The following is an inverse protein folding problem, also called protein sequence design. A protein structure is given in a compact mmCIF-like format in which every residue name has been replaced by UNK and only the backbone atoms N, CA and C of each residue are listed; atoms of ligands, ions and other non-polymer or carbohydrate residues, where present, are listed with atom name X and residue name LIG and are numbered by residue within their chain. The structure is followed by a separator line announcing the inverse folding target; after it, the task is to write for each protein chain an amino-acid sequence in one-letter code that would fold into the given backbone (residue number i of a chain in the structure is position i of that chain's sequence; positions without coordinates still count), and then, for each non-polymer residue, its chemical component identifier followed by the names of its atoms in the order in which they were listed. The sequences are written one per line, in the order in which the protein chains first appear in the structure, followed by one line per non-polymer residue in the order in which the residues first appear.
data_IF_160861221711
#
_entry.id   IF_160861221711
#
_cell.length_a   1.000
_cell.length_b   1.000
_cell.length_c   1.000
_cell.angle_alpha   90.00
_cell.angle_beta   90.00
_cell.angle_gamma   90.00
#
_symmetry.space_group_name_H-M   'P 1'
#
loop_
_entity.id
_entity.type
_entity.pdbx_description
1 polymer ?
2 non-polymer ?
3 water ?
#
# COMPACT_ATOMS: atom_id res chain seq x y z
N UNK A 1 5.92 -13.90 9.08
CA UNK A 1 4.86 -12.89 8.99
C UNK A 1 5.29 -11.69 8.14
N UNK A 2 4.31 -11.02 7.54
CA UNK A 2 4.58 -9.82 6.78
C UNK A 2 4.05 -8.64 7.57
N UNK A 3 4.79 -7.53 7.61
CA UNK A 3 4.37 -6.40 8.43
C UNK A 3 3.21 -5.60 7.84
N UNK A 4 3.36 -5.11 6.61
CA UNK A 4 2.36 -4.22 6.02
C UNK A 4 1.60 -4.79 4.82
N UNK A 5 2.10 -5.85 4.22
CA UNK A 5 1.50 -6.32 2.97
C UNK A 5 0.71 -7.63 3.07
N UNK A 6 0.03 -7.95 1.98
CA UNK A 6 -0.66 -9.22 1.74
C UNK A 6 0.26 -10.14 0.91
N UNK A 7 0.42 -11.38 1.36
CA UNK A 7 1.31 -12.31 0.67
C UNK A 7 0.91 -12.60 -0.76
N UNK A 8 -0.38 -12.84 -0.99
CA UNK A 8 -0.84 -13.20 -2.32
C UNK A 8 -0.64 -12.09 -3.34
N UNK A 9 -1.14 -10.90 -3.02
CA UNK A 9 -1.22 -9.84 -4.02
C UNK A 9 -0.15 -8.77 -3.88
N UNK A 10 0.46 -8.69 -2.70
CA UNK A 10 1.49 -7.68 -2.46
C UNK A 10 0.93 -6.28 -2.22
N UNK A 11 -0.39 -6.18 -2.15
CA UNK A 11 -1.04 -4.93 -1.73
C UNK A 11 -0.92 -4.78 -0.21
N UNK A 12 -1.42 -3.68 0.34
CA UNK A 12 -1.49 -3.58 1.80
C UNK A 12 -2.37 -4.67 2.39
N UNK A 13 -2.08 -5.05 3.63
CA UNK A 13 -2.96 -5.94 4.36
C UNK A 13 -3.99 -5.14 5.16
N UNK A 14 -4.95 -5.85 5.72
CA UNK A 14 -6.07 -5.26 6.44
C UNK A 14 -5.62 -4.32 7.55
N UNK A 15 -4.65 -4.76 8.35
CA UNK A 15 -4.19 -3.97 9.49
C UNK A 15 -3.59 -2.65 9.04
N UNK A 16 -2.64 -2.73 8.11
CA UNK A 16 -2.03 -1.55 7.52
C UNK A 16 -3.10 -0.60 6.94
N UNK A 17 -4.06 -1.17 6.21
CA UNK A 17 -5.15 -0.37 5.64
C UNK A 17 -6.00 0.34 6.70
N UNK A 18 -6.51 -0.40 7.68
CA UNK A 18 -7.34 0.17 8.75
C UNK A 18 -6.63 1.30 9.46
N UNK A 19 -5.35 1.12 9.75
CA UNK A 19 -4.59 2.15 10.43
C UNK A 19 -4.51 3.42 9.58
N UNK A 20 -4.18 3.27 8.31
CA UNK A 20 -4.13 4.43 7.43
C UNK A 20 -5.50 5.13 7.34
N UNK A 21 -6.55 4.34 7.16
CA UNK A 21 -7.91 4.87 7.05
C UNK A 21 -8.31 5.69 8.28
N UNK A 22 -7.96 5.20 9.46
CA UNK A 22 -8.26 5.92 10.71
C UNK A 22 -7.53 7.26 10.79
N UNK A 23 -6.27 7.28 10.37
CA UNK A 23 -5.52 8.52 10.34
C UNK A 23 -6.14 9.50 9.34
N UNK A 24 -6.54 9.01 8.18
CA UNK A 24 -7.11 9.87 7.16
C UNK A 24 -8.50 10.37 7.56
N UNK A 25 -9.25 9.54 8.28
CA UNK A 25 -10.55 9.91 8.81
C UNK A 25 -10.40 11.10 9.76
N UNK A 26 -9.44 10.99 10.67
CA UNK A 26 -9.19 12.01 11.67
C UNK A 26 -8.68 13.28 11.00
N UNK A 27 -7.78 13.11 10.01
CA UNK A 27 -7.33 14.24 9.22
C UNK A 27 -8.55 14.94 8.63
N UNK A 28 -9.40 14.18 7.96
CA UNK A 28 -10.56 14.78 7.31
C UNK A 28 -11.54 15.38 8.29
N UNK A 29 -11.56 14.86 9.51
CA UNK A 29 -12.42 15.40 10.55
C UNK A 29 -11.94 16.80 10.94
N UNK A 30 -10.64 16.96 11.10
CA UNK A 30 -10.09 18.23 11.51
C UNK A 30 -10.13 19.24 10.35
N UNK A 31 -9.90 18.77 9.14
CA UNK A 31 -9.96 19.63 7.95
C UNK A 31 -11.37 19.86 7.46
N UNK A 32 -12.33 19.09 7.96
CA UNK A 32 -13.65 19.00 7.34
C UNK A 32 -13.52 18.82 5.82
N UNK A 33 -12.79 17.78 5.43
CA UNK A 33 -12.61 17.46 4.02
C UNK A 33 -13.29 16.13 3.67
N UNK A 34 -13.61 15.96 2.39
CA UNK A 34 -14.19 14.71 1.90
C UNK A 34 -13.18 13.55 1.88
N UNK A 35 -13.59 12.42 2.46
CA UNK A 35 -12.80 11.21 2.41
C UNK A 35 -13.58 10.10 1.74
N UNK A 36 -13.05 9.56 0.65
CA UNK A 36 -13.75 8.48 -0.08
C UNK A 36 -13.08 7.13 0.08
N UNK A 37 -13.88 6.08 -0.11
CA UNK A 37 -13.44 4.70 0.07
C UNK A 37 -14.12 3.76 -0.95
N UNK A 38 -13.34 2.86 -1.55
CA UNK A 38 -13.86 1.82 -2.41
C UNK A 38 -13.74 0.44 -1.76
N UNK A 39 -14.84 -0.29 -1.68
CA UNK A 39 -14.80 -1.71 -1.34
C UNK A 39 -15.07 -2.48 -2.62
N UNK A 40 -14.09 -3.27 -3.04
CA UNK A 40 -14.08 -3.95 -4.34
C UNK A 40 -14.12 -5.47 -4.13
N UNK A 41 -15.01 -6.16 -4.85
CA UNK A 41 -15.32 -7.55 -4.55
C UNK A 41 -15.59 -8.35 -5.83
N UNK A 42 -14.72 -9.33 -6.10
CA UNK A 42 -14.86 -10.18 -7.28
C UNK A 42 -16.21 -10.90 -7.33
N UNK A 43 -16.92 -10.77 -8.45
CA UNK A 43 -18.25 -11.36 -8.62
C UNK A 43 -18.16 -12.88 -8.83
N UNK A 44 -19.13 -13.61 -8.30
CA UNK A 44 -19.17 -15.07 -8.48
C UNK A 44 -17.82 -15.74 -8.21
N UNK A 45 -17.16 -15.37 -7.12
CA UNK A 45 -15.81 -15.86 -6.87
C UNK A 45 -15.84 -17.28 -6.29
N UNK A 46 -16.88 -17.59 -5.54
CA UNK A 46 -17.06 -18.92 -4.99
C UNK A 46 -17.19 -19.92 -6.12
N UNK A 47 -18.11 -19.64 -7.04
CA UNK A 47 -18.28 -20.49 -8.21
C UNK A 47 -16.95 -20.61 -8.94
N UNK A 48 -16.26 -19.48 -9.07
CA UNK A 48 -15.00 -19.49 -9.80
C UNK A 48 -13.97 -20.44 -9.17
N UNK A 49 -13.83 -20.42 -7.85
CA UNK A 49 -12.85 -21.31 -7.22
C UNK A 49 -13.28 -22.75 -7.31
N UNK A 50 -14.57 -22.98 -7.11
CA UNK A 50 -15.10 -24.33 -7.15
C UNK A 50 -14.86 -24.96 -8.52
N UNK A 51 -15.15 -24.21 -9.57
CA UNK A 51 -14.99 -24.70 -10.94
C UNK A 51 -13.56 -24.77 -11.42
N UNK A 52 -12.77 -23.75 -11.12
CA UNK A 52 -11.43 -23.67 -11.69
C UNK A 52 -10.30 -23.96 -10.69
N UNK A 53 -10.63 -24.04 -9.40
CA UNK A 53 -9.65 -24.35 -8.38
C UNK A 53 -8.99 -23.14 -7.75
N UNK A 54 -8.46 -23.33 -6.55
CA UNK A 54 -7.96 -22.23 -5.75
C UNK A 54 -6.70 -21.60 -6.33
N UNK A 55 -5.98 -22.35 -7.16
CA UNK A 55 -4.79 -21.82 -7.81
C UNK A 55 -5.19 -20.82 -8.89
N UNK A 56 -6.18 -21.20 -9.70
CA UNK A 56 -6.78 -20.29 -10.68
C UNK A 56 -7.34 -19.06 -9.98
N UNK A 57 -8.07 -19.30 -8.89
CA UNK A 57 -8.59 -18.25 -8.03
C UNK A 57 -7.52 -17.27 -7.58
N UNK A 58 -6.44 -17.80 -7.01
CA UNK A 58 -5.33 -16.95 -6.55
C UNK A 58 -4.72 -16.13 -7.68
N UNK A 59 -4.52 -16.76 -8.83
CA UNK A 59 -3.98 -16.04 -9.99
C UNK A 59 -4.93 -14.91 -10.41
N UNK A 60 -6.23 -15.19 -10.38
CA UNK A 60 -7.21 -14.15 -10.71
C UNK A 60 -7.12 -12.99 -9.72
N UNK A 61 -7.03 -13.31 -8.43
CA UNK A 61 -6.92 -12.26 -7.42
C UNK A 61 -5.69 -11.41 -7.64
N UNK A 62 -4.61 -12.05 -8.09
CA UNK A 62 -3.38 -11.34 -8.36
C UNK A 62 -3.57 -10.34 -9.51
N UNK A 63 -4.19 -10.80 -10.58
CA UNK A 63 -4.47 -9.92 -11.70
C UNK A 63 -5.39 -8.77 -11.30
N UNK A 64 -6.39 -9.05 -10.47
CA UNK A 64 -7.30 -8.00 -10.00
C UNK A 64 -6.55 -6.98 -9.16
N UNK A 65 -5.61 -7.45 -8.32
CA UNK A 65 -4.77 -6.54 -7.55
C UNK A 65 -4.00 -5.61 -8.50
N UNK A 66 -3.48 -6.18 -9.57
CA UNK A 66 -2.90 -5.39 -10.63
C UNK A 66 -3.84 -4.33 -11.16
N UNK A 67 -5.08 -4.71 -11.47
CA UNK A 67 -6.04 -3.72 -11.96
C UNK A 67 -6.19 -2.61 -10.93
N UNK A 68 -6.16 -3.01 -9.66
CA UNK A 68 -6.43 -2.11 -8.56
C UNK A 68 -5.27 -1.10 -8.37
N UNK A 69 -4.03 -1.58 -8.29
CA UNK A 69 -2.95 -0.62 -8.12
C UNK A 69 -2.82 0.33 -9.33
N UNK A 70 -3.31 -0.12 -10.48
CA UNK A 70 -3.35 0.75 -11.65
C UNK A 70 -4.27 1.95 -11.43
N UNK A 71 -5.37 1.74 -10.72
CA UNK A 71 -6.27 2.83 -10.38
C UNK A 71 -5.67 3.65 -9.26
N UNK A 72 -4.65 3.10 -8.61
CA UNK A 72 -4.03 3.77 -7.49
C UNK A 72 -2.97 4.75 -7.93
N UNK A 73 -3.40 5.72 -8.72
CA UNK A 73 -2.52 6.73 -9.31
C UNK A 73 -1.76 7.57 -8.28
N UNK A 74 -2.50 8.25 -7.41
CA UNK A 74 -1.92 9.30 -6.56
C UNK A 74 -1.36 8.84 -5.21
N UNK A 75 -0.25 9.43 -4.82
CA UNK A 75 0.50 8.99 -3.63
C UNK A 75 -0.37 8.75 -2.40
N UNK A 76 -1.37 9.61 -2.20
CA UNK A 76 -2.18 9.55 -0.99
C UNK A 76 -3.18 8.41 -1.01
N UNK A 77 -3.42 7.82 -2.18
CA UNK A 77 -4.31 6.68 -2.30
C UNK A 77 -3.64 5.44 -1.70
N UNK A 78 -4.44 4.51 -1.17
CA UNK A 78 -3.89 3.28 -0.63
C UNK A 78 -4.82 2.10 -0.91
N UNK A 79 -4.28 1.01 -1.45
CA UNK A 79 -5.08 -0.17 -1.77
C UNK A 79 -4.65 -1.37 -0.94
N UNK A 80 -5.63 -2.12 -0.47
CA UNK A 80 -5.37 -3.32 0.30
C UNK A 80 -6.23 -4.49 -0.17
N UNK A 81 -5.81 -5.70 0.17
CA UNK A 81 -6.71 -6.84 0.12
C UNK A 81 -7.31 -6.98 1.50
N UNK A 82 -8.61 -6.74 1.61
CA UNK A 82 -9.23 -6.77 2.91
C UNK A 82 -9.42 -8.20 3.39
N UNK A 83 -9.64 -9.14 2.46
CA UNK A 83 -9.82 -10.54 2.82
C UNK A 83 -10.55 -11.33 1.75
N UNK A 84 -10.01 -12.49 1.40
CA UNK A 84 -10.54 -13.26 0.28
C UNK A 84 -10.52 -12.42 -0.99
N UNK A 85 -11.67 -12.38 -1.69
CA UNK A 85 -11.76 -11.63 -2.94
C UNK A 85 -12.19 -10.16 -2.71
N UNK A 86 -12.20 -9.74 -1.44
CA UNK A 86 -12.53 -8.35 -1.08
C UNK A 86 -11.29 -7.46 -0.99
N UNK A 87 -11.30 -6.38 -1.77
CA UNK A 87 -10.24 -5.37 -1.72
C UNK A 87 -10.81 -4.03 -1.24
N UNK A 88 -9.91 -3.12 -0.87
CA UNK A 88 -10.32 -1.78 -0.44
C UNK A 88 -9.33 -0.74 -0.95
N UNK A 89 -9.84 0.45 -1.27
CA UNK A 89 -8.99 1.58 -1.64
C UNK A 89 -9.44 2.82 -0.88
N UNK A 90 -8.55 3.49 -0.17
CA UNK A 90 -8.88 4.78 0.44
C UNK A 90 -8.45 5.89 -0.50
N UNK A 91 -9.29 6.90 -0.63
CA UNK A 91 -9.00 8.01 -1.54
C UNK A 91 -9.15 9.35 -0.84
N UNK A 92 -8.07 9.82 -0.17
CA UNK A 92 -8.16 11.11 0.50
C UNK A 92 -8.32 12.25 -0.50
N UNK A 93 -9.03 13.30 -0.08
CA UNK A 93 -9.23 14.48 -0.91
C UNK A 93 -10.05 14.20 -2.15
N UNK A 94 -10.85 13.14 -2.13
CA UNK A 94 -11.55 12.73 -3.35
C UNK A 94 -13.07 12.87 -3.23
N UNK A 95 -13.66 13.58 -4.19
CA UNK A 95 -15.09 13.85 -4.16
C UNK A 95 -15.87 12.60 -4.51
N UNK A 96 -17.17 12.58 -4.18
CA UNK A 96 -18.03 11.47 -4.61
C UNK A 96 -17.83 11.18 -6.09
N UNK A 97 -17.90 12.21 -6.92
CA UNK A 97 -17.76 12.04 -8.36
C UNK A 97 -16.43 11.45 -8.75
N UNK A 98 -15.34 11.98 -8.17
CA UNK A 98 -14.01 11.47 -8.46
C UNK A 98 -13.86 10.02 -8.01
N UNK A 99 -14.41 9.72 -6.85
CA UNK A 99 -14.34 8.36 -6.31
C UNK A 99 -15.02 7.42 -7.29
N UNK A 100 -16.20 7.81 -7.77
CA UNK A 100 -16.98 6.99 -8.67
C UNK A 100 -16.29 6.74 -10.01
N UNK A 101 -15.72 7.78 -10.60
CA UNK A 101 -14.97 7.64 -11.86
C UNK A 101 -13.81 6.67 -11.75
N UNK A 102 -13.10 6.73 -10.63
CA UNK A 102 -11.93 5.87 -10.37
C UNK A 102 -12.38 4.44 -10.23
N UNK A 103 -13.49 4.24 -9.50
CA UNK A 103 -14.05 2.90 -9.37
C UNK A 103 -14.42 2.35 -10.75
N UNK A 104 -14.97 3.22 -11.61
CA UNK A 104 -15.33 2.75 -12.95
C UNK A 104 -14.07 2.37 -13.74
N UNK A 105 -13.03 3.18 -13.62
CA UNK A 105 -11.72 2.83 -14.20
C UNK A 105 -11.27 1.42 -13.74
N UNK A 106 -11.28 1.20 -12.43
CA UNK A 106 -10.91 -0.11 -11.89
C UNK A 106 -11.82 -1.20 -12.44
N UNK A 107 -13.13 -0.94 -12.46
CA UNK A 107 -14.05 -1.97 -12.91
C UNK A 107 -13.72 -2.37 -14.35
N UNK A 108 -13.57 -1.36 -15.22
CA UNK A 108 -13.25 -1.61 -16.62
C UNK A 108 -11.90 -2.28 -16.82
N UNK A 109 -10.92 -1.89 -16.02
CA UNK A 109 -9.59 -2.49 -16.14
C UNK A 109 -9.69 -3.96 -15.80
N UNK A 110 -10.49 -4.30 -14.79
CA UNK A 110 -10.72 -5.71 -14.49
C UNK A 110 -11.32 -6.44 -15.71
N UNK A 111 -12.35 -5.86 -16.33
CA UNK A 111 -12.92 -6.46 -17.53
C UNK A 111 -11.88 -6.63 -18.65
N UNK A 112 -10.91 -5.72 -18.70
CA UNK A 112 -9.89 -5.78 -19.74
C UNK A 112 -9.02 -7.05 -19.61
N UNK A 113 -8.99 -7.66 -18.43
CA UNK A 113 -8.20 -8.87 -18.23
C UNK A 113 -8.78 -10.07 -18.99
N UNK A 114 -10.06 -10.01 -19.30
CA UNK A 114 -10.69 -11.11 -20.02
C UNK A 114 -10.41 -12.46 -19.37
N UNK A 115 -10.59 -12.55 -18.05
CA UNK A 115 -10.48 -13.84 -17.37
C UNK A 115 -11.79 -14.62 -17.54
N UNK A 116 -11.73 -15.73 -18.28
CA UNK A 116 -12.91 -16.54 -18.59
C UNK A 116 -13.61 -17.07 -17.36
N UNK A 117 -14.91 -16.90 -17.32
CA UNK A 117 -15.73 -17.45 -16.26
C UNK A 117 -16.99 -18.01 -16.91
N UNK A 118 -17.63 -18.97 -16.25
CA UNK A 118 -18.88 -19.51 -16.77
C UNK A 118 -20.10 -19.00 -16.00
N UNK A 119 -19.87 -18.01 -15.12
CA UNK A 119 -20.96 -17.25 -14.50
C UNK A 119 -20.90 -15.81 -15.02
N UNK A 120 -22.08 -15.18 -15.25
CA UNK A 120 -23.40 -15.73 -14.96
C UNK A 120 -23.85 -16.73 -16.01
N UNK A 121 -23.03 -16.91 -17.05
CA UNK A 121 -23.33 -17.87 -18.10
C UNK A 121 -22.06 -18.20 -18.86
N UNK A 122 -22.04 -19.33 -19.56
CA UNK A 122 -20.83 -19.72 -20.31
C UNK A 122 -20.36 -18.59 -21.23
N UNK A 123 -19.05 -18.45 -21.37
CA UNK A 123 -18.47 -17.43 -22.22
C UNK A 123 -18.37 -16.04 -21.58
N UNK A 124 -18.57 -15.96 -20.26
CA UNK A 124 -18.45 -14.68 -19.57
C UNK A 124 -17.01 -14.43 -19.17
N UNK A 125 -16.77 -13.27 -18.57
CA UNK A 125 -15.45 -12.93 -18.06
C UNK A 125 -15.56 -12.46 -16.62
N UNK A 126 -14.47 -12.58 -15.87
CA UNK A 126 -14.43 -12.17 -14.47
C UNK A 126 -14.75 -10.67 -14.34
N UNK A 127 -15.58 -10.31 -13.36
CA UNK A 127 -15.87 -8.90 -13.08
C UNK A 127 -15.86 -8.57 -11.58
N UNK A 128 -15.82 -7.28 -11.25
CA UNK A 128 -15.94 -6.88 -9.86
C UNK A 128 -17.15 -5.98 -9.62
N UNK A 129 -17.73 -6.09 -8.43
CA UNK A 129 -18.67 -5.09 -7.95
C UNK A 129 -17.91 -4.18 -6.97
N UNK A 130 -18.33 -2.92 -6.90
CA UNK A 130 -17.63 -1.93 -6.09
C UNK A 130 -18.62 -1.04 -5.36
N UNK A 131 -18.44 -0.91 -4.05
CA UNK A 131 -19.20 0.05 -3.27
C UNK A 131 -18.35 1.28 -3.01
N UNK A 132 -18.92 2.44 -3.27
CA UNK A 132 -18.21 3.69 -3.06
C UNK A 132 -18.88 4.42 -1.91
N UNK A 133 -18.10 4.89 -0.94
CA UNK A 133 -18.63 5.79 0.08
C UNK A 133 -17.78 7.04 0.18
N UNK A 134 -18.42 8.15 0.52
CA UNK A 134 -17.65 9.35 0.87
C UNK A 134 -18.35 10.16 1.94
N UNK A 135 -17.56 10.69 2.86
CA UNK A 135 -18.10 11.40 4.01
C UNK A 135 -17.18 12.52 4.45
N UNK A 136 -17.78 13.59 4.97
CA UNK A 136 -17.06 14.57 5.78
C UNK A 136 -17.32 14.17 7.23
N UNK A 137 -16.30 13.59 7.90
CA UNK A 137 -16.43 13.10 9.28
C UNK A 137 -17.11 14.13 10.19
N UNK A 138 -17.92 13.63 11.12
CA UNK A 138 -18.69 14.49 12.00
C UNK A 138 -18.37 14.27 13.47
N UNK A 139 -19.24 14.76 14.33
CA UNK A 139 -19.01 14.69 15.77
C UNK A 139 -19.51 13.41 16.43
N UNK A 140 -19.65 13.47 17.75
CA UNK A 140 -20.15 12.36 18.52
C UNK A 140 -19.33 11.09 18.36
N UNK A 141 -19.95 9.97 18.68
CA UNK A 141 -19.33 8.67 18.54
C UNK A 141 -19.46 8.17 17.12
N UNK A 142 -18.64 8.70 16.22
CA UNK A 142 -18.60 8.25 14.85
C UNK A 142 -17.16 7.90 14.49
N UNK A 143 -16.87 6.61 14.42
CA UNK A 143 -15.54 6.16 14.05
C UNK A 143 -15.37 6.02 12.53
N UNK A 144 -14.13 5.85 12.11
CA UNK A 144 -13.78 5.70 10.71
C UNK A 144 -14.48 4.50 10.07
N UNK A 145 -14.87 3.53 10.89
CA UNK A 145 -15.47 2.32 10.37
C UNK A 145 -16.85 2.57 9.73
N UNK A 146 -17.42 3.75 9.97
CA UNK A 146 -18.71 4.08 9.36
C UNK A 146 -18.52 4.23 7.87
N UNK A 147 -17.32 4.62 7.46
CA UNK A 147 -17.02 4.78 6.05
C UNK A 147 -17.01 3.39 5.38
N UNK A 148 -16.44 2.42 6.07
CA UNK A 148 -16.42 1.04 5.56
C UNK A 148 -17.87 0.51 5.48
N UNK A 149 -18.65 0.77 6.54
CA UNK A 149 -20.02 0.33 6.61
C UNK A 149 -20.80 0.88 5.41
N UNK A 150 -20.57 2.14 5.10
CA UNK A 150 -21.30 2.79 4.02
C UNK A 150 -20.94 2.17 2.67
N UNK A 151 -19.65 1.97 2.44
CA UNK A 151 -19.19 1.33 1.22
C UNK A 151 -19.73 -0.08 1.09
N UNK A 152 -19.79 -0.81 2.20
CA UNK A 152 -20.29 -2.19 2.21
C UNK A 152 -21.80 -2.23 1.90
N UNK A 153 -22.50 -1.17 2.29
CA UNK A 153 -23.91 -1.00 1.95
C UNK A 153 -24.02 -0.72 0.45
N UNK A 154 -23.14 0.16 -0.04
CA UNK A 154 -23.07 0.44 -1.47
C UNK A 154 -22.74 -0.85 -2.23
N UNK A 155 -21.85 -1.66 -1.66
CA UNK A 155 -21.46 -2.90 -2.32
C UNK A 155 -22.65 -3.86 -2.48
N UNK A 156 -23.45 -3.99 -1.42
CA UNK A 156 -24.68 -4.78 -1.50
C UNK A 156 -25.58 -4.24 -2.62
N UNK A 157 -25.72 -2.92 -2.69
CA UNK A 157 -26.53 -2.33 -3.77
C UNK A 157 -26.04 -2.83 -5.13
N UNK A 158 -24.75 -2.73 -5.37
CA UNK A 158 -24.17 -3.12 -6.65
C UNK A 158 -24.35 -4.61 -6.91
N UNK A 159 -24.13 -5.42 -5.87
CA UNK A 159 -24.25 -6.88 -5.97
C UNK A 159 -25.67 -7.34 -6.23
N UNK A 160 -26.64 -6.56 -5.80
CA UNK A 160 -28.03 -6.97 -5.93
C UNK A 160 -28.74 -6.29 -7.10
N UNK A 161 -28.05 -5.33 -7.73
CA UNK A 161 -28.56 -4.68 -8.94
C UNK A 161 -27.95 -5.32 -10.19
N UNK A 162 -27.29 -6.45 -10.03
CA UNK A 162 -26.78 -7.21 -11.16
C UNK A 162 -25.27 -7.42 -11.28
N UNK A 163 -24.53 -6.98 -10.26
CA UNK A 163 -23.07 -7.10 -10.24
C UNK A 163 -22.39 -6.31 -11.39
N UNK A 164 -21.09 -6.52 -11.56
CA UNK A 164 -20.27 -5.77 -12.50
C UNK A 164 -20.62 -4.29 -12.56
N UNK A 165 -20.76 -3.68 -11.39
CA UNK A 165 -21.12 -2.28 -11.36
C UNK A 165 -20.70 -1.64 -10.06
N UNK A 166 -20.83 -0.32 -10.01
CA UNK A 166 -20.43 0.46 -8.86
C UNK A 166 -21.69 0.85 -8.13
N UNK A 167 -21.73 0.64 -6.83
CA UNK A 167 -22.84 1.09 -6.02
C UNK A 167 -22.45 2.37 -5.30
N UNK A 168 -23.43 3.20 -4.98
CA UNK A 168 -23.11 4.50 -4.40
C UNK A 168 -23.92 4.72 -3.16
N UNK A 169 -23.29 5.37 -2.19
CA UNK A 169 -23.88 5.48 -0.89
C UNK A 169 -24.76 6.73 -0.81
N UNK A 170 -24.15 7.90 -0.66
CA UNK A 170 -24.85 9.17 -0.47
C UNK A 170 -26.34 9.13 -0.84
N UNK B 1 -2.37 13.82 -10.49
CA UNK B 1 -1.91 15.11 -10.96
C UNK B 1 -0.38 15.15 -11.01
N UNK B 2 0.26 14.24 -10.27
CA UNK B 2 1.72 14.10 -10.33
C UNK B 2 2.16 12.83 -11.08
N UNK B 3 3.08 12.96 -12.02
CA UNK B 3 3.52 11.80 -12.79
C UNK B 3 4.38 10.80 -12.00
N UNK B 4 5.53 11.27 -11.51
CA UNK B 4 6.52 10.39 -10.89
C UNK B 4 6.71 10.57 -9.39
N UNK B 5 6.36 11.74 -8.86
CA UNK B 5 6.68 12.05 -7.48
C UNK B 5 5.50 11.91 -6.52
N UNK B 6 5.84 11.90 -5.23
CA UNK B 6 4.89 11.97 -4.14
C UNK B 6 4.72 13.44 -3.75
N UNK B 7 3.47 13.90 -3.64
CA UNK B 7 3.22 15.29 -3.30
C UNK B 7 3.85 15.75 -1.99
N UNK B 8 3.69 14.96 -0.94
CA UNK B 8 4.14 15.35 0.40
C UNK B 8 5.66 15.49 0.51
N UNK B 9 6.36 14.44 0.10
CA UNK B 9 7.80 14.34 0.37
C UNK B 9 8.67 14.67 -0.84
N UNK B 10 8.08 14.66 -2.03
CA UNK B 10 8.86 14.89 -3.22
C UNK B 10 9.72 13.70 -3.65
N UNK B 11 9.62 12.59 -2.94
CA UNK B 11 10.30 11.36 -3.36
C UNK B 11 9.54 10.74 -4.54
N UNK B 12 10.03 9.63 -5.11
CA UNK B 12 9.21 8.93 -6.10
C UNK B 12 7.91 8.46 -5.47
N UNK B 13 6.87 8.28 -6.30
CA UNK B 13 5.66 7.61 -5.85
C UNK B 13 5.72 6.12 -6.10
N UNK B 14 4.70 5.41 -5.63
CA UNK B 14 4.64 3.95 -5.68
C UNK B 14 4.71 3.39 -7.10
N UNK B 15 3.97 4.00 -8.02
CA UNK B 15 3.96 3.52 -9.40
C UNK B 15 5.35 3.63 -10.03
N UNK B 16 5.95 4.80 -9.88
CA UNK B 16 7.28 5.06 -10.41
C UNK B 16 8.31 4.08 -9.82
N UNK B 17 8.26 3.87 -8.51
CA UNK B 17 9.18 2.96 -7.83
C UNK B 17 8.99 1.51 -8.31
N UNK B 18 7.75 1.03 -8.31
CA UNK B 18 7.45 -0.32 -8.78
C UNK B 18 8.00 -0.59 -10.19
N UNK B 19 7.76 0.34 -11.13
CA UNK B 19 8.24 0.15 -12.50
C UNK B 19 9.76 0.02 -12.52
N UNK B 20 10.42 0.92 -11.81
CA UNK B 20 11.89 0.89 -11.74
C UNK B 20 12.40 -0.40 -11.13
N UNK B 21 11.79 -0.81 -10.03
CA UNK B 21 12.19 -2.01 -9.33
C UNK B 21 12.03 -3.22 -10.23
N UNK B 22 10.93 -3.26 -10.97
CA UNK B 22 10.70 -4.37 -11.88
C UNK B 22 11.76 -4.45 -12.97
N UNK B 23 12.14 -3.29 -13.53
CA UNK B 23 13.22 -3.24 -14.51
C UNK B 23 14.56 -3.65 -13.92
N UNK B 24 14.84 -3.21 -12.70
CA UNK B 24 16.10 -3.60 -12.05
C UNK B 24 16.12 -5.09 -11.72
N UNK B 25 14.96 -5.64 -11.36
CA UNK B 25 14.82 -7.07 -11.12
C UNK B 25 15.23 -7.83 -12.37
N UNK B 26 14.67 -7.43 -13.50
CA UNK B 26 14.93 -8.08 -14.77
C UNK B 26 16.41 -7.97 -15.08
N UNK B 27 16.96 -6.77 -14.93
CA UNK B 27 18.39 -6.55 -15.16
C UNK B 27 19.21 -7.48 -14.28
N UNK B 28 18.86 -7.54 -12.98
CA UNK B 28 19.60 -8.38 -12.04
C UNK B 28 19.50 -9.86 -12.38
N UNK B 29 18.35 -10.26 -12.89
CA UNK B 29 18.16 -11.65 -13.30
C UNK B 29 19.17 -12.01 -14.38
N UNK B 30 19.29 -11.12 -15.36
CA UNK B 30 20.12 -11.39 -16.53
C UNK B 30 21.60 -11.29 -16.21
N UNK B 31 21.93 -10.35 -15.33
CA UNK B 31 23.32 -10.07 -14.98
C UNK B 31 23.75 -10.96 -13.82
N UNK B 32 22.79 -11.61 -13.18
CA UNK B 32 23.03 -12.35 -11.96
C UNK B 32 23.74 -11.50 -10.92
N UNK B 33 23.25 -10.29 -10.73
CA UNK B 33 23.83 -9.39 -9.75
C UNK B 33 22.92 -9.38 -8.54
N UNK B 34 23.45 -8.92 -7.41
CA UNK B 34 22.64 -8.74 -6.22
C UNK B 34 21.79 -7.47 -6.32
N UNK B 35 20.53 -7.57 -5.93
CA UNK B 35 19.64 -6.43 -5.91
C UNK B 35 19.06 -6.30 -4.49
N UNK B 36 19.25 -5.14 -3.86
CA UNK B 36 18.78 -4.93 -2.50
C UNK B 36 17.63 -3.94 -2.40
N UNK B 37 16.85 -4.06 -1.34
CA UNK B 37 15.68 -3.22 -1.15
C UNK B 37 15.50 -2.94 0.35
N UNK B 38 15.16 -1.70 0.67
CA UNK B 38 14.84 -1.29 2.04
C UNK B 38 13.37 -0.87 2.11
N UNK B 39 12.63 -1.44 3.06
CA UNK B 39 11.32 -0.90 3.40
C UNK B 39 11.42 -0.22 4.75
N UNK B 40 11.08 1.06 4.78
CA UNK B 40 11.36 1.93 5.93
C UNK B 40 10.05 2.47 6.47
N UNK B 41 9.81 2.28 7.76
CA UNK B 41 8.49 2.52 8.33
C UNK B 41 8.62 3.22 9.66
N UNK B 42 8.00 4.41 9.77
CA UNK B 42 8.08 5.20 11.00
C UNK B 42 7.43 4.47 12.18
N UNK B 43 8.15 4.34 13.28
CA UNK B 43 7.64 3.65 14.46
C UNK B 43 6.56 4.47 15.19
N UNK B 44 5.56 3.78 15.71
CA UNK B 44 4.53 4.43 16.51
C UNK B 44 3.92 5.63 15.80
N UNK B 45 3.74 5.54 14.49
CA UNK B 45 3.26 6.68 13.73
C UNK B 45 1.78 6.97 13.97
N UNK B 46 1.01 5.91 14.17
CA UNK B 46 -0.43 6.04 14.42
C UNK B 46 -0.65 6.88 15.67
N UNK B 47 0.07 6.52 16.73
CA UNK B 47 0.02 7.26 17.98
C UNK B 47 0.57 8.66 17.77
N UNK B 48 1.64 8.77 16.98
CA UNK B 48 2.18 10.09 16.67
C UNK B 48 1.10 10.99 16.08
N UNK B 49 0.40 10.53 15.04
CA UNK B 49 -0.63 11.37 14.43
C UNK B 49 -1.82 11.69 15.35
N UNK B 50 -2.25 10.71 16.13
CA UNK B 50 -3.33 10.90 17.08
C UNK B 50 -2.96 11.94 18.13
N UNK B 51 -1.73 11.88 18.63
CA UNK B 51 -1.28 12.79 19.68
C UNK B 51 -0.83 14.16 19.16
N UNK B 52 -0.07 14.17 18.07
CA UNK B 52 0.48 15.43 17.58
C UNK B 52 -0.26 16.00 16.35
N UNK B 53 -1.17 15.24 15.76
CA UNK B 53 -1.96 15.74 14.64
C UNK B 53 -1.29 15.56 13.29
N UNK B 54 -2.09 15.62 12.22
CA UNK B 54 -1.57 15.28 10.89
C UNK B 54 -0.55 16.28 10.33
N UNK B 55 -0.63 17.54 10.77
CA UNK B 55 0.31 18.53 10.26
C UNK B 55 1.71 18.21 10.78
N UNK B 56 1.83 17.97 12.08
CA UNK B 56 3.06 17.43 12.67
C UNK B 56 3.47 16.12 12.00
N UNK B 57 2.50 15.23 11.83
CA UNK B 57 2.76 13.96 11.15
C UNK B 57 3.39 14.16 9.79
N UNK B 58 2.78 15.03 8.98
CA UNK B 58 3.26 15.31 7.63
C UNK B 58 4.67 15.89 7.66
N UNK B 59 4.88 16.80 8.60
CA UNK B 59 6.19 17.42 8.73
C UNK B 59 7.24 16.37 9.09
N UNK B 60 6.86 15.41 9.93
CA UNK B 60 7.79 14.34 10.29
C UNK B 60 8.12 13.52 9.05
N UNK B 61 7.09 13.16 8.29
CA UNK B 61 7.31 12.40 7.06
C UNK B 61 8.26 13.11 6.09
N UNK B 62 8.11 14.43 6.01
CA UNK B 62 8.97 15.21 5.12
C UNK B 62 10.44 15.15 5.59
N UNK B 63 10.64 15.29 6.89
CA UNK B 63 11.99 15.21 7.45
C UNK B 63 12.60 13.82 7.25
N UNK B 64 11.78 12.78 7.43
CA UNK B 64 12.26 11.40 7.24
C UNK B 64 12.66 11.18 5.79
N UNK B 65 11.83 11.66 4.87
CA UNK B 65 12.17 11.62 3.44
C UNK B 65 13.56 12.21 3.21
N UNK B 66 13.82 13.35 3.85
CA UNK B 66 15.13 13.97 3.76
C UNK B 66 16.25 13.03 4.23
N UNK B 67 15.99 12.31 5.32
CA UNK B 67 16.98 11.37 5.85
C UNK B 67 17.24 10.25 4.84
N UNK B 68 16.16 9.75 4.23
CA UNK B 68 16.24 8.70 3.23
C UNK B 68 17.00 9.23 2.02
N UNK B 69 16.68 10.44 1.60
CA UNK B 69 17.30 11.08 0.46
C UNK B 69 18.82 11.16 0.64
N UNK B 70 19.26 11.55 1.83
CA UNK B 70 20.68 11.62 2.08
C UNK B 70 21.30 10.23 1.97
N UNK B 71 20.50 9.20 2.24
CA UNK B 71 20.99 7.84 2.24
C UNK B 71 21.39 7.32 0.88
N UNK B 72 20.68 7.75 -0.17
CA UNK B 72 20.93 7.21 -1.50
C UNK B 72 21.59 8.21 -2.44
N UNK B 73 22.91 8.22 -2.41
CA UNK B 73 23.74 9.05 -3.26
C UNK B 73 23.93 8.45 -4.65
N UNK B 74 24.10 7.12 -4.71
CA UNK B 74 24.26 6.42 -5.99
C UNK B 74 23.12 6.70 -6.95
N UNK B 75 23.45 7.22 -8.15
CA UNK B 75 22.43 7.54 -9.15
C UNK B 75 21.45 6.38 -9.33
N UNK B 76 21.98 5.17 -9.28
CA UNK B 76 21.17 3.96 -9.49
C UNK B 76 20.20 3.65 -8.36
N UNK B 77 20.38 4.28 -7.20
CA UNK B 77 19.47 4.07 -6.08
C UNK B 77 18.24 4.94 -6.29
N UNK B 78 17.09 4.47 -5.83
CA UNK B 78 15.85 5.19 -5.98
C UNK B 78 15.05 5.07 -4.69
N UNK B 79 14.50 6.19 -4.22
CA UNK B 79 13.73 6.19 -2.99
C UNK B 79 12.31 6.68 -3.25
N UNK B 80 11.35 6.00 -2.63
CA UNK B 80 9.94 6.35 -2.79
C UNK B 80 9.21 6.39 -1.46
N UNK B 81 8.11 7.13 -1.43
CA UNK B 81 7.15 6.99 -0.37
C UNK B 81 6.11 5.98 -0.84
N UNK B 82 6.04 4.85 -0.17
CA UNK B 82 5.22 3.78 -0.64
C UNK B 82 3.76 3.96 -0.22
N UNK B 83 3.55 4.54 0.96
CA UNK B 83 2.22 4.78 1.46
C UNK B 83 2.23 5.09 2.94
N UNK B 84 1.48 6.11 3.34
CA UNK B 84 1.52 6.59 4.72
C UNK B 84 2.95 6.80 5.16
N UNK B 85 3.34 6.18 6.28
CA UNK B 85 4.68 6.39 6.82
C UNK B 85 5.66 5.34 6.30
N UNK B 86 5.25 4.61 5.24
CA UNK B 86 6.07 3.57 4.64
C UNK B 86 6.86 4.07 3.43
N UNK B 87 8.18 3.90 3.47
CA UNK B 87 9.07 4.30 2.38
C UNK B 87 9.78 3.08 1.82
N UNK B 88 10.29 3.19 0.60
CA UNK B 88 11.03 2.11 -0.03
C UNK B 88 12.26 2.69 -0.70
N UNK B 89 13.34 1.92 -0.68
CA UNK B 89 14.58 2.32 -1.33
C UNK B 89 15.18 1.11 -2.06
N UNK B 90 15.37 1.19 -3.37
CA UNK B 90 16.02 0.13 -4.14
C UNK B 90 17.49 0.46 -4.31
N UNK B 91 18.32 -0.54 -4.07
CA UNK B 91 19.78 -0.37 -4.17
C UNK B 91 20.38 -1.40 -5.12
N UNK B 92 20.38 -1.09 -6.43
CA UNK B 92 20.94 -2.06 -7.38
C UNK B 92 22.41 -2.33 -7.10
N UNK B 93 22.83 -3.59 -7.29
CA UNK B 93 24.23 -3.93 -7.18
C UNK B 93 24.78 -3.63 -5.80
N UNK B 94 23.95 -3.89 -4.79
CA UNK B 94 24.35 -3.66 -3.41
C UNK B 94 24.20 -4.97 -2.65
N UNK B 95 25.30 -5.38 -2.00
CA UNK B 95 25.31 -6.63 -1.25
C UNK B 95 24.47 -6.51 0.00
N UNK B 96 24.11 -7.65 0.62
CA UNK B 96 23.40 -7.63 1.90
C UNK B 96 24.10 -6.72 2.93
N UNK B 97 25.42 -6.78 2.99
CA UNK B 97 26.17 -5.99 3.95
C UNK B 97 26.11 -4.51 3.63
N UNK B 98 26.34 -4.16 2.38
CA UNK B 98 26.21 -2.77 1.96
C UNK B 98 24.81 -2.24 2.24
N UNK B 99 23.81 -3.08 2.04
CA UNK B 99 22.42 -2.67 2.18
C UNK B 99 22.12 -2.37 3.64
N UNK B 100 22.58 -3.25 4.51
CA UNK B 100 22.39 -3.10 5.96
C UNK B 100 23.07 -1.86 6.49
N UNK B 101 24.33 -1.65 6.10
CA UNK B 101 25.08 -0.45 6.53
C UNK B 101 24.38 0.84 6.14
N UNK B 102 23.88 0.87 4.92
CA UNK B 102 23.18 2.03 4.40
C UNK B 102 21.87 2.23 5.18
N UNK B 103 21.18 1.13 5.48
CA UNK B 103 19.97 1.21 6.29
C UNK B 103 20.27 1.80 7.68
N UNK B 104 21.38 1.40 8.28
CA UNK B 104 21.71 1.90 9.62
C UNK B 104 21.97 3.39 9.53
N UNK B 105 22.67 3.81 8.48
CA UNK B 105 22.86 5.23 8.26
C UNK B 105 21.52 5.98 8.20
N UNK B 106 20.58 5.49 7.38
CA UNK B 106 19.27 6.13 7.33
C UNK B 106 18.66 6.14 8.71
N UNK B 107 18.76 5.02 9.42
CA UNK B 107 18.13 4.94 10.73
C UNK B 107 18.69 5.98 11.70
N UNK B 108 20.02 6.10 11.71
CA UNK B 108 20.69 7.04 12.62
C UNK B 108 20.33 8.48 12.24
N UNK B 109 20.25 8.71 10.93
CA UNK B 109 19.94 10.04 10.43
C UNK B 109 18.57 10.45 10.90
N UNK B 110 17.59 9.54 10.84
CA UNK B 110 16.26 9.84 11.36
C UNK B 110 16.34 10.21 12.84
N UNK B 111 17.09 9.43 13.61
CA UNK B 111 17.30 9.74 15.01
C UNK B 111 17.87 11.14 15.20
N UNK B 112 18.80 11.52 14.32
CA UNK B 112 19.48 12.80 14.43
C UNK B 112 18.52 13.98 14.28
N UNK B 113 17.32 13.72 13.76
CA UNK B 113 16.30 14.77 13.61
C UNK B 113 15.70 15.17 14.95
N UNK B 114 15.80 14.26 15.91
CA UNK B 114 15.28 14.52 17.26
C UNK B 114 13.85 15.05 17.26
N UNK B 115 12.97 14.40 16.50
CA UNK B 115 11.56 14.73 16.53
C UNK B 115 10.93 14.12 17.77
N UNK B 116 10.38 14.96 18.63
CA UNK B 116 9.84 14.53 19.93
C UNK B 116 8.63 13.60 19.82
N UNK B 117 8.63 12.55 20.62
CA UNK B 117 7.53 11.61 20.66
C UNK B 117 7.35 11.17 22.10
N UNK B 118 6.14 10.72 22.44
CA UNK B 118 5.87 10.25 23.79
C UNK B 118 5.69 8.73 23.78
N UNK B 119 6.02 8.12 22.65
CA UNK B 119 6.07 6.67 22.50
C UNK B 119 7.52 6.27 22.21
N UNK B 120 8.01 5.20 22.85
CA UNK B 120 7.28 4.29 23.74
C UNK B 120 7.15 4.87 25.14
N UNK B 121 7.77 6.03 25.39
CA UNK B 121 7.63 6.72 26.67
C UNK B 121 7.91 8.21 26.49
N UNK B 122 7.41 9.04 27.41
CA UNK B 122 7.69 10.48 27.32
C UNK B 122 9.20 10.73 27.25
N UNK B 123 9.58 11.77 26.52
CA UNK B 123 10.98 12.12 26.34
C UNK B 123 11.68 11.35 25.23
N UNK B 124 10.93 10.61 24.42
CA UNK B 124 11.51 9.82 23.34
C UNK B 124 11.60 10.64 22.06
N UNK B 125 12.14 10.04 21.01
CA UNK B 125 12.21 10.71 19.71
C UNK B 125 11.77 9.75 18.61
N UNK B 126 11.33 10.32 17.50
CA UNK B 126 10.80 9.52 16.41
C UNK B 126 11.90 8.63 15.87
N UNK B 127 11.55 7.40 15.51
CA UNK B 127 12.51 6.47 14.92
C UNK B 127 11.85 5.70 13.78
N UNK B 128 12.68 5.02 12.97
CA UNK B 128 12.17 4.08 11.97
C UNK B 128 12.64 2.66 12.20
N UNK B 129 11.83 1.70 11.78
CA UNK B 129 12.29 0.34 11.59
C UNK B 129 12.50 0.11 10.09
N UNK B 130 13.42 -0.77 9.75
CA UNK B 130 13.78 -0.99 8.36
C UNK B 130 13.95 -2.47 8.11
N UNK B 131 13.25 -2.97 7.10
CA UNK B 131 13.43 -4.35 6.66
C UNK B 131 14.31 -4.33 5.42
N UNK B 132 15.36 -5.15 5.44
CA UNK B 132 16.32 -5.21 4.35
C UNK B 132 16.22 -6.57 3.67
N UNK B 133 16.09 -6.57 2.35
CA UNK B 133 16.14 -7.83 1.62
C UNK B 133 17.16 -7.69 0.51
N UNK B 134 17.76 -8.81 0.15
CA UNK B 134 18.56 -8.86 -1.07
C UNK B 134 18.46 -10.23 -1.71
N UNK B 135 18.38 -10.22 -3.04
CA UNK B 135 18.29 -11.43 -3.82
C UNK B 135 19.07 -11.33 -5.11
N UNK B 136 19.58 -12.46 -5.56
CA UNK B 136 19.98 -12.63 -6.93
C UNK B 136 18.86 -13.43 -7.54
N UNK B 137 18.01 -12.80 -8.38
CA UNK B 137 16.90 -13.51 -9.00
C UNK B 137 17.31 -14.88 -9.52
N UNK B 138 16.45 -15.87 -9.35
CA UNK B 138 16.80 -17.23 -9.66
C UNK B 138 15.97 -17.85 -10.76
N UNK B 139 15.01 -17.10 -11.28
CA UNK B 139 14.14 -17.62 -12.32
C UNK B 139 12.96 -18.39 -11.76
N UNK B 140 12.17 -18.97 -12.66
CA UNK B 140 10.91 -19.59 -12.27
C UNK B 140 9.85 -18.53 -12.06
N UNK B 141 8.85 -18.84 -11.24
CA UNK B 141 7.76 -17.92 -11.01
C UNK B 141 8.15 -16.70 -10.20
N UNK B 142 9.44 -16.54 -9.97
CA UNK B 142 9.94 -15.44 -9.16
C UNK B 142 9.71 -14.10 -9.86
N UNK B 143 8.91 -13.23 -9.26
CA UNK B 143 8.71 -11.89 -9.79
C UNK B 143 9.29 -10.88 -8.82
N UNK B 144 9.51 -9.66 -9.30
CA UNK B 144 10.16 -8.64 -8.50
C UNK B 144 9.49 -8.39 -7.14
N UNK B 145 8.19 -8.62 -7.04
CA UNK B 145 7.51 -8.38 -5.78
C UNK B 145 7.97 -9.34 -4.66
N UNK B 146 8.69 -10.38 -5.01
CA UNK B 146 9.19 -11.27 -3.97
C UNK B 146 10.19 -10.52 -3.09
N UNK B 147 10.92 -9.59 -3.70
CA UNK B 147 11.90 -8.79 -2.97
C UNK B 147 11.20 -7.86 -1.97
N UNK B 148 10.00 -7.42 -2.34
CA UNK B 148 9.21 -6.58 -1.47
C UNK B 148 8.68 -7.44 -0.34
N UNK B 149 8.21 -8.64 -0.69
CA UNK B 149 7.70 -9.56 0.32
C UNK B 149 8.77 -9.86 1.39
N UNK B 150 9.99 -10.15 0.94
CA UNK B 150 11.08 -10.46 1.86
C UNK B 150 11.41 -9.27 2.76
N UNK B 151 11.48 -8.07 2.19
CA UNK B 151 11.74 -6.88 3.00
C UNK B 151 10.65 -6.62 4.04
N UNK B 152 9.39 -6.86 3.68
CA UNK B 152 8.25 -6.67 4.57
C UNK B 152 8.31 -7.68 5.72
N UNK B 153 8.87 -8.86 5.44
CA UNK B 153 9.12 -9.89 6.45
C UNK B 153 10.23 -9.42 7.39
N UNK B 154 11.31 -8.90 6.81
CA UNK B 154 12.39 -8.33 7.58
C UNK B 154 11.87 -7.15 8.42
N UNK B 155 10.95 -6.38 7.87
CA UNK B 155 10.35 -5.26 8.60
C UNK B 155 9.57 -5.75 9.82
N UNK B 156 8.82 -6.83 9.66
CA UNK B 156 8.06 -7.43 10.77
C UNK B 156 9.03 -7.85 11.88
N UNK B 157 10.12 -8.49 11.48
CA UNK B 157 11.16 -8.88 12.44
C UNK B 157 11.60 -7.67 13.26
N UNK B 158 11.94 -6.58 12.57
CA UNK B 158 12.48 -5.41 13.24
C UNK B 158 11.42 -4.82 14.15
N UNK B 159 10.19 -4.75 13.64
CA UNK B 159 9.08 -4.16 14.38
C UNK B 159 8.78 -4.98 15.64
N UNK B 160 9.09 -6.27 15.60
CA UNK B 160 8.71 -7.14 16.70
C UNK B 160 9.86 -7.48 17.63
N UNK B 161 11.05 -6.99 17.29
CA UNK B 161 12.24 -7.16 18.13
C UNK B 161 12.56 -5.85 18.87
N UNK B 162 11.62 -4.92 18.87
CA UNK B 162 11.79 -3.67 19.59
C UNK B 162 11.82 -2.37 18.81
N UNK B 163 11.63 -2.42 17.49
CA UNK B 163 11.63 -1.21 16.65
C UNK B 163 12.97 -0.47 16.67
N UNK B 164 12.99 0.72 16.08
CA UNK B 164 14.22 1.47 15.89
C UNK B 164 15.39 0.57 15.49
N UNK B 165 15.13 -0.36 14.59
CA UNK B 165 16.20 -1.24 14.16
C UNK B 165 15.98 -1.78 12.76
N UNK B 166 17.00 -2.47 12.26
CA UNK B 166 16.98 -3.02 10.94
C UNK B 166 16.75 -4.51 11.05
N UNK B 167 15.85 -5.05 10.23
CA UNK B 167 15.61 -6.47 10.19
C UNK B 167 16.19 -7.03 8.91
N UNK B 168 16.56 -8.31 8.90
CA UNK B 168 17.24 -8.86 7.73
C UNK B 168 16.61 -10.16 7.25
N UNK B 169 16.51 -10.29 5.93
CA UNK B 169 15.83 -11.42 5.31
C UNK B 169 15.69 -11.18 3.80
X LIG C 1 -18.42 -14.06 -5.03
X LIG C 1 -19.32 -16.01 -4.54
X LIG C 1 -19.05 -14.67 -4.23
X LIG C 1 -20.01 -13.97 -3.27
X LIG C 1 -21.01 -14.84 -2.77
X LIG C 1 -20.63 -12.65 -3.88
X LIG C 1 -19.72 -11.60 -3.76
X LIG C 1 -21.12 -12.83 -5.31
X LIG C 1 -21.57 -13.88 -5.64
X LIG C 1 -20.66 -11.95 -6.30
X LIG D 1 5.43 1.00 14.55
X LIG D 1 3.52 0.84 15.70
X LIG D 1 4.31 0.63 14.57
X LIG D 1 3.62 0.25 13.25
X LIG D 1 4.44 0.50 12.13
X LIG D 1 2.22 0.94 13.09
X LIG D 1 1.22 0.27 13.80
X LIG D 1 2.27 2.43 13.43
X LIG D 1 3.27 3.06 13.28
X LIG D 1 1.42 2.85 14.45
#
# INVERSE_FOLDING_TARGET
ALMNSDGLTGLSNRRHFDEYLEMEWRRSLREQSQLSLLMIDVDYFKSYNDTFGHVAGDEALRQVAGAIREGCSRSSDLAARYGGEEFAMVLPGTSPGGARLLAEKVRRTVESLQISHDQPRPGSHLTVSIGVSTLVPGGGGQTFRVLIEMADQALYQAKNNGRNQVGLMEQPVPPAPAG
ALMNSDGLTGLSNRRHFDEYLEMEWRRSLREQSQLSLLMIDVDYFKSYNDTFGHVAGDEALRQVAGAIREGCSRSSDLAARYGGEEFAMVLPGTSPGGARLLAEKVRRTVESLQISHDQPRPGSHLTVSIGVSTLVPGGGGQTFRVLIEMADQALYQAKNNGRNQVGLMEQPVPPAPAG
TLA O1 O11 C1 C2 O2 C3 O3 C4 O4 O41
TLA O1 O11 C1 C2 O2 C3 O3 C4 O4 O41
#
